data_IF_191642013251
#
_entry.id   IF_191642013251
#
_cell.length_a   1.000
_cell.length_b   1.000
_cell.length_c   1.000
_cell.angle_alpha   90.00
_cell.angle_beta   90.00
_cell.angle_gamma   90.00
#
_symmetry.space_group_name_H-M   'P 1'
#
loop_
_entity.id
_entity.type
_entity.pdbx_description
1 polymer ?
#
# COMPACT_ATOMS: atom_id res chain seq x y z
N UNK A 1 14.74 37.56 -25.60
CA UNK A 1 15.38 36.08 -25.99
C UNK A 1 15.72 35.20 -25.54
N UNK A 2 14.72 34.55 -24.52
CA UNK A 2 14.55 33.74 -24.04
C UNK A 2 15.64 32.55 -24.59
N UNK A 3 17.03 32.28 -24.19
CA UNK A 3 17.48 31.17 -24.57
C UNK A 3 17.14 29.85 -23.62
N UNK A 4 16.37 29.11 -25.16
CA UNK A 4 15.59 27.62 -25.49
C UNK A 4 16.55 27.23 -25.10
N UNK A 5 17.44 26.69 -24.03
CA UNK A 5 18.63 25.65 -23.48
C UNK A 5 17.85 24.08 -24.00
N UNK A 6 18.44 23.33 -24.54
CA UNK A 6 18.39 22.14 -25.20
C UNK A 6 18.11 21.37 -23.56
N UNK A 7 16.83 20.81 -23.16
CA UNK A 7 17.11 19.97 -21.71
C UNK A 7 17.99 18.89 -22.11
N UNK A 8 19.08 19.02 -21.50
CA UNK A 8 19.87 17.63 -21.55
C UNK A 8 19.93 16.96 -20.14
N UNK A 9 19.99 15.46 -20.52
CA UNK A 9 19.41 14.69 -19.98
C UNK A 9 20.95 14.50 -18.91
N UNK A 10 21.03 14.93 -18.14
CA UNK A 10 21.75 14.98 -16.88
C UNK A 10 21.37 13.67 -16.13
N UNK A 11 22.90 13.14 -15.78
CA UNK A 11 22.59 11.65 -15.01
C UNK A 11 22.94 11.91 -13.61
N UNK A 12 21.46 11.87 -13.20
CA UNK A 12 21.25 12.12 -11.36
C UNK A 12 21.91 10.82 -10.99
N UNK A 13 22.72 10.95 -10.07
CA UNK A 13 22.71 9.80 -9.41
C UNK A 13 21.97 9.38 -7.71
N UNK A 14 20.98 10.06 -8.67
CA UNK A 14 19.70 9.14 -8.14
C UNK A 14 18.98 8.42 -8.56
N UNK A 15 18.90 8.55 -10.09
CA UNK A 15 18.19 7.38 -11.09
C UNK A 15 18.76 5.80 -11.24
N UNK A 16 17.91 4.61 -10.77
CA UNK A 16 18.60 3.43 -10.77
C UNK A 16 18.36 3.33 -12.40
N UNK A 17 19.64 3.53 -12.87
CA UNK A 17 19.32 2.93 -14.57
C UNK A 17 19.62 1.43 -14.63
N UNK A 18 19.18 0.90 -15.51
CA UNK A 18 19.56 -0.58 -15.88
C UNK A 18 20.15 -0.23 -16.83
N UNK A 19 20.47 0.62 -17.95
CA UNK A 19 21.36 1.55 -19.05
C UNK A 19 22.75 0.83 -18.66
N UNK A 20 23.22 -0.24 -19.39
CA UNK A 20 24.53 -0.44 -19.54
C UNK A 20 24.81 -2.02 -18.99
N UNK A 21 23.55 -2.76 -18.76
CA UNK A 21 23.53 -4.67 -18.09
C UNK A 21 23.70 -5.21 -19.24
N UNK A 22 24.60 -5.99 -19.33
CA UNK A 22 24.87 -7.36 -20.25
C UNK A 22 24.71 -8.03 -20.26
N UNK A 23 23.91 -9.54 -20.57
CA UNK A 23 23.74 -10.89 -20.14
C UNK A 23 22.69 -11.28 -19.31
N UNK A 24 23.04 -12.16 -18.65
CA UNK A 24 21.83 -12.40 -17.77
C UNK A 24 21.75 -11.45 -16.24
N UNK A 25 22.08 -10.74 -16.18
CA UNK A 25 22.12 -9.47 -15.02
C UNK A 25 21.37 -8.27 -15.70
N UNK A 26 20.96 -8.63 -16.82
CA UNK A 26 19.66 -7.72 -17.46
C UNK A 26 18.69 -7.87 -16.76
N UNK A 27 18.13 -9.73 -16.75
CA UNK A 27 17.14 -9.87 -16.17
C UNK A 27 16.67 -9.02 -14.79
N UNK A 28 15.50 -8.35 -14.23
CA UNK A 28 15.44 -7.77 -13.42
C UNK A 28 15.11 -8.99 -11.98
N UNK A 29 14.68 -10.07 -12.43
CA UNK A 29 14.53 -11.38 -11.84
C UNK A 29 15.17 -11.69 -10.54
N UNK A 30 16.59 -11.73 -11.54
CA UNK A 30 18.12 -12.20 -11.13
C UNK A 30 18.45 -11.39 -10.39
N UNK A 31 18.24 -9.93 -9.51
CA UNK A 31 19.05 -8.83 -9.07
C UNK A 31 18.17 -8.82 -7.65
N UNK A 32 18.50 -9.62 -6.91
CA UNK A 32 17.08 -9.84 -5.58
C UNK A 32 17.19 -8.84 -4.78
N UNK A 33 16.75 -8.55 -4.18
CA UNK A 33 16.43 -7.06 -3.48
C UNK A 33 17.14 -6.05 -3.76
N UNK A 34 17.60 -5.61 -5.11
CA UNK A 34 18.20 -4.57 -5.81
C UNK A 34 17.25 -3.38 -5.28
N UNK A 35 15.59 -3.92 -5.76
CA UNK A 35 14.57 -2.82 -5.63
C UNK A 35 14.16 -2.41 -4.34
N UNK A 36 14.15 -2.72 -3.45
CA UNK A 36 13.83 -2.51 -1.83
C UNK A 36 15.28 -2.29 -1.32
N UNK A 37 16.40 -2.32 -1.60
CA UNK A 37 17.42 -1.61 -1.29
C UNK A 37 17.52 0.06 -1.62
N UNK A 38 17.28 0.12 -3.17
CA UNK A 38 17.08 1.51 -3.53
C UNK A 38 15.94 2.36 -3.07
N UNK A 39 15.04 1.74 -3.02
CA UNK A 39 13.81 2.37 -2.30
C UNK A 39 13.98 2.86 -0.78
N UNK A 40 14.56 2.02 -0.12
CA UNK A 40 15.14 2.50 1.50
C UNK A 40 16.36 3.85 1.24
N UNK A 41 17.30 3.61 0.25
CA UNK A 41 18.41 4.31 0.37
C UNK A 41 18.28 5.83 -0.22
N UNK A 42 17.17 6.24 -1.14
CA UNK A 42 16.54 7.07 -1.15
C UNK A 42 15.46 7.28 -0.34
N UNK A 43 14.92 7.33 0.43
CA UNK A 43 14.09 7.92 1.23
C UNK A 43 14.38 8.04 2.68
N UNK A 44 15.27 7.55 3.35
CA UNK A 44 16.11 6.97 4.22
C UNK A 44 16.30 8.74 4.90
N UNK A 45 17.40 9.48 3.89
CA UNK A 45 18.01 10.90 4.37
C UNK A 45 16.84 12.01 4.99
N UNK A 46 15.47 11.74 3.47
CA UNK A 46 14.53 12.87 3.87
C UNK A 46 13.27 12.67 5.07
N UNK A 47 13.48 11.32 6.02
CA UNK A 47 13.01 10.79 6.66
C UNK A 47 12.54 11.26 8.23
N UNK A 48 13.96 12.38 8.41
CA UNK A 48 14.28 13.48 9.35
C UNK A 48 13.13 14.59 9.00
N UNK A 49 13.80 15.26 8.02
CA UNK A 49 13.31 16.48 7.06
C UNK A 49 12.12 16.82 6.97
N UNK A 50 11.04 15.26 7.17
CA UNK A 50 9.61 15.06 6.40
C UNK A 50 9.12 15.58 7.77
N UNK A 51 9.93 15.13 9.57
CA UNK A 51 8.95 15.08 10.17
C UNK A 51 9.05 17.18 11.11
N UNK A 52 10.05 17.57 10.55
CA UNK A 52 10.47 18.74 10.89
C UNK A 52 9.60 20.20 10.04
N UNK A 53 9.64 19.58 8.48
CA UNK A 53 8.56 20.52 7.50
C UNK A 53 7.10 19.86 7.87
N UNK A 54 7.05 19.03 8.64
CA UNK A 54 5.44 19.14 8.97
C UNK A 54 4.71 20.19 10.16
N UNK A 55 5.89 20.74 10.75
CA UNK A 55 5.24 21.94 11.61
C UNK A 55 5.13 23.28 11.08
N UNK A 56 3.76 22.93 9.78
CA UNK A 56 3.01 23.96 9.31
C UNK A 56 1.31 24.29 9.79
N UNK A 57 1.15 25.22 9.86
CA UNK A 57 -0.45 25.49 10.22
C UNK A 57 -1.52 24.62 9.06
N UNK A 58 -1.02 24.44 7.60
CA UNK A 58 -1.62 23.77 6.89
C UNK A 58 -1.83 22.39 6.86
N UNK A 59 -0.84 21.94 7.54
CA UNK A 59 -0.66 20.26 7.62
C UNK A 59 -1.94 19.86 8.59
N UNK A 60 -2.16 20.87 9.79
CA UNK A 60 -3.62 20.21 11.12
C UNK A 60 -4.39 20.49 10.01
N UNK A 61 -4.63 21.57 9.18
CA UNK A 61 -6.09 21.41 8.49
C UNK A 61 -5.73 20.71 7.06
N UNK A 62 -5.18 19.73 6.49
CA UNK A 62 -5.16 18.79 5.71
C UNK A 62 -5.33 17.69 6.23
N UNK A 63 -4.81 17.25 7.45
CA UNK A 63 -4.81 15.85 8.69
C UNK A 63 -6.18 15.91 9.21
N UNK A 64 -7.13 16.77 9.29
CA UNK A 64 -8.65 16.58 9.36
C UNK A 64 -9.34 16.29 8.65
N UNK A 65 -8.94 16.98 7.54
CA UNK A 65 -9.94 17.27 5.58
C UNK A 65 -8.97 15.27 5.67
N UNK A 66 -8.02 15.25 5.42
CA UNK A 66 -7.93 13.44 4.88
C UNK A 66 -8.58 12.74 6.11
N UNK A 67 -8.37 13.11 7.55
CA UNK A 67 -9.32 11.85 8.01
C UNK A 67 -10.99 11.63 7.71
N UNK A 68 -11.56 12.66 7.54
CA UNK A 68 -12.85 12.24 7.03
C UNK A 68 -13.15 11.73 5.52
N UNK A 69 -12.37 12.21 4.94
CA UNK A 69 -12.30 12.04 3.50
C UNK A 69 -11.60 10.42 3.50
N UNK A 70 -11.26 9.74 4.20
CA UNK A 70 -11.15 8.41 4.44
C UNK A 70 -11.80 7.66 5.02
N UNK A 71 -12.02 8.09 6.12
CA UNK A 71 -13.47 7.63 7.50
C UNK A 71 -14.65 7.47 6.73
N UNK A 72 -15.33 8.24 6.22
CA UNK A 72 -16.31 7.96 5.45
C UNK A 72 -16.57 6.45 4.29
N UNK A 73 -15.42 7.16 3.43
CA UNK A 73 -15.74 5.32 2.45
C UNK A 73 -16.01 4.41 3.17
N UNK A 74 -14.83 3.96 3.72
CA UNK A 74 -14.07 2.79 4.94
C UNK A 74 -15.68 2.66 5.86
N UNK A 75 -16.61 3.86 6.38
CA UNK A 75 -17.93 3.11 7.03
C UNK A 75 -18.40 3.09 6.71
N UNK A 76 -18.77 3.33 5.07
CA UNK A 76 -19.44 2.69 4.02
C UNK A 76 -19.39 1.67 3.78
N UNK A 77 -18.05 1.24 3.41
CA UNK A 77 -17.66 -0.08 2.56
C UNK A 77 -17.89 -1.36 3.79
N UNK A 78 -17.33 -0.60 5.04
CA UNK A 78 -17.62 -1.98 6.08
C UNK A 78 -19.11 -2.04 6.40
N UNK A 79 -19.81 -1.08 6.33
CA UNK A 79 -21.03 -1.57 6.99
C UNK A 79 -21.54 -2.51 5.46
N UNK A 80 -21.53 -2.25 4.36
CA UNK A 80 -22.18 -3.16 3.14
C UNK A 80 -21.36 -4.28 3.78
N UNK A 81 -20.22 -4.62 3.82
CA UNK A 81 -19.22 -5.71 4.08
C UNK A 81 -20.24 -6.26 5.44
N UNK A 82 -20.01 -6.09 6.19
CA UNK A 82 -21.18 -6.34 7.59
C UNK A 82 -22.12 -6.84 7.45
N UNK A 83 -23.32 -6.39 6.64
CA UNK A 83 -24.51 -6.49 6.18
C UNK A 83 -24.40 -8.07 5.17
N UNK A 84 -23.54 -7.98 4.08
CA UNK A 84 -23.23 -8.79 2.91
C UNK A 84 -22.75 -10.17 3.52
N UNK A 85 -21.62 -10.05 5.00
CA UNK A 85 -20.86 -11.12 5.55
C UNK A 85 -21.74 -11.83 7.01
N UNK A 86 -23.22 -11.91 6.92
CA UNK A 86 -23.64 -11.97 8.04
C UNK A 86 -23.19 -11.77 9.19
N UNK A 87 -22.73 -10.92 8.77
CA UNK A 87 -21.76 -9.73 10.57
C UNK A 87 -20.84 -10.57 11.13
N UNK A 88 -20.00 -11.41 9.69
CA UNK A 88 -18.74 -11.65 10.44
C UNK A 88 -17.91 -10.64 10.68
N UNK A 89 -17.91 -9.43 9.87
CA UNK A 89 -16.92 -8.49 9.72
C UNK A 89 -17.03 -6.96 10.88
N UNK A 90 -16.74 -6.94 11.82
CA UNK A 90 -17.46 -5.87 12.99
C UNK A 90 -17.15 -4.65 12.20
N UNK A 91 -17.81 -3.52 12.15
CA UNK A 91 -17.27 -2.00 11.66
C UNK A 91 -16.09 -1.51 12.80
N UNK A 92 -16.26 -1.36 14.13
CA UNK A 92 -15.33 -1.28 15.25
C UNK A 92 -13.97 -2.11 15.07
N UNK A 93 -14.09 -3.50 14.40
CA UNK A 93 -12.86 -3.92 14.44
C UNK A 93 -12.31 -3.82 12.99
N UNK A 94 -13.31 -3.65 11.86
CA UNK A 94 -12.49 -3.36 10.93
C UNK A 94 -11.75 -1.66 10.31
N UNK A 95 -12.54 -0.84 11.55
CA UNK A 95 -12.22 0.46 11.26
C UNK A 95 -10.77 -0.01 12.45
N UNK A 96 -11.04 -0.32 13.42
CA UNK A 96 -9.37 -0.19 14.34
C UNK A 96 -8.41 -1.04 13.36
N UNK A 97 -8.88 -2.27 12.72
CA UNK A 97 -7.85 -2.88 11.59
C UNK A 97 -7.04 -1.63 11.10
N UNK A 98 -7.95 -1.30 10.55
CA UNK A 98 -7.44 -0.16 8.98
C UNK A 98 -6.53 0.91 10.12
N UNK A 99 -6.89 1.11 10.92
CA UNK A 99 -5.80 2.85 11.63
C UNK A 99 -4.92 2.24 11.56
N UNK A 100 -4.37 0.80 12.90
CA UNK A 100 -2.99 0.38 12.83
C UNK A 100 -2.50 -0.13 11.70
N UNK A 101 -2.76 -0.91 10.73
CA UNK A 101 -2.32 -0.93 9.11
C UNK A 101 -1.73 0.18 8.50
N UNK A 102 -2.52 1.61 8.97
CA UNK A 102 -2.22 2.75 8.40
C UNK A 102 -0.98 3.62 9.34
N UNK A 103 -1.19 3.65 10.71
CA UNK A 103 -0.24 3.69 11.40
C UNK A 103 1.13 2.73 11.15
N UNK A 104 1.38 1.64 10.95
CA UNK A 104 2.55 1.05 10.66
C UNK A 104 2.84 1.43 9.11
N UNK A 105 2.34 1.25 8.02
CA UNK A 105 2.11 1.41 6.52
C UNK A 105 3.01 3.32 6.86
N UNK A 106 2.57 4.27 7.59
CA UNK A 106 3.12 5.36 7.48
C UNK A 106 4.60 5.76 8.11
N UNK A 107 4.80 4.65 9.26
CA UNK A 107 6.32 4.89 9.78
C UNK A 107 7.34 4.45 8.61
N UNK A 108 6.74 2.83 8.04
CA UNK A 108 7.83 1.77 7.54
C UNK A 108 7.70 2.22 5.89
N UNK A 109 6.43 2.75 5.52
CA UNK A 109 6.36 3.22 3.75
C UNK A 109 7.71 3.66 3.75
N UNK A 110 8.02 3.85 2.20
CA UNK A 110 9.05 4.53 1.35
C UNK A 110 8.27 5.61 0.73
N UNK A 111 6.83 6.02 1.35
CA UNK A 111 5.97 7.06 0.26
C UNK A 111 4.98 7.43 1.31
N UNK A 112 5.44 8.61 2.08
CA UNK A 112 4.06 9.32 2.78
C UNK A 112 3.19 10.02 2.63
N UNK A 113 2.90 10.08 1.57
CA UNK A 113 2.15 11.01 0.72
C UNK A 113 0.71 9.51 0.12
N UNK A 114 0.92 8.14 0.35
CA UNK A 114 -0.10 7.14 0.21
C UNK A 114 -0.94 7.18 1.54
N UNK A 115 -1.88 7.26 1.06
CA UNK A 115 -3.18 6.84 2.44
C UNK A 115 -4.05 5.61 1.53
N UNK A 116 -3.92 4.24 3.25
CA UNK A 116 -4.28 3.41 2.81
C UNK A 116 -5.59 3.52 3.94
N UNK A 117 -6.47 2.35 3.63
CA UNK A 117 -7.51 2.42 3.90
C UNK A 117 -8.70 1.25 2.81
N UNK A 118 -9.71 0.46 3.81
CA UNK A 118 -10.87 0.10 2.93
C UNK A 118 -11.15 0.51 1.72
N UNK A 119 -11.52 -0.23 0.74
CA UNK A 119 -11.92 -0.11 -0.78
C UNK A 119 -13.10 -1.28 -0.56
N UNK A 120 -13.66 -0.37 -2.27
CA UNK A 120 -15.23 -1.47 -2.15
C UNK A 120 -14.76 -2.83 -3.52
N UNK A 121 -13.44 -2.70 -3.63
CA UNK A 121 -12.90 -3.98 -4.39
C UNK A 121 -12.52 -5.04 -3.77
N UNK A 122 -12.48 -4.45 -2.10
CA UNK A 122 -11.59 -5.49 -1.12
C UNK A 122 -12.80 -6.11 -0.69
N UNK A 123 -14.09 -5.22 -0.64
CA UNK A 123 -15.15 -5.72 0.16
C UNK A 123 -16.11 -6.42 -0.68
N UNK A 124 -15.84 -5.73 -1.85
CA UNK A 124 -16.32 -7.04 -2.96
C UNK A 124 -15.73 -8.60 -3.10
N UNK A 125 -14.49 -8.37 -3.15
CA UNK A 125 -13.70 -9.72 -2.90
C UNK A 125 -14.30 -10.58 -1.48
N UNK A 126 -14.58 -9.71 -0.53
CA UNK A 126 -14.80 -10.19 0.82
C UNK A 126 -16.22 -11.24 0.98
N UNK A 127 -16.99 -10.35 0.17
CA UNK A 127 -18.71 -10.71 0.19
C UNK A 127 -18.84 -11.89 -0.55
N UNK A 128 -17.95 -11.19 -1.89
CA UNK A 128 -18.31 -12.42 -2.96
C UNK A 128 -17.63 -14.07 -2.49
N UNK A 129 -16.78 -14.26 -2.02
CA UNK A 129 -15.80 -15.52 -1.35
C UNK A 129 -16.73 -16.18 -0.16
N UNK A 130 -17.15 -14.94 0.66
CA UNK A 130 -18.65 -14.97 1.60
C UNK A 130 -19.81 -16.08 1.06
N UNK A 131 -20.31 -15.53 -0.06
CA UNK A 131 -21.28 -16.11 -0.60
C UNK A 131 -21.22 -17.60 -1.68
N UNK A 132 -19.67 -17.64 -1.78
CA UNK A 132 -19.28 -18.55 -2.33
C UNK A 132 -19.14 -20.10 -1.15
N UNK A 133 -18.78 -19.34 -0.20
CA UNK A 133 -17.90 -20.36 0.63
C UNK A 133 -19.63 -21.05 1.85
N UNK A 134 -20.25 -19.91 1.68
CA UNK A 134 -21.97 -20.39 2.44
C UNK A 134 -22.83 -21.56 1.89
N UNK A 135 -22.35 -21.81 0.50
CA UNK A 135 -22.63 -22.69 -0.69
C UNK A 135 -22.50 -24.21 0.25
N UNK A 136 -21.53 -24.13 0.92
CA UNK A 136 -20.87 -25.56 1.13
C UNK A 136 -21.22 -25.15 2.63
N UNK A 137 -20.05 -24.32 3.11
CA UNK A 137 -20.08 -24.81 4.89
C UNK A 137 -19.77 -23.38 5.26
N UNK A 138 -20.56 -22.52 6.10
CA UNK A 138 -19.93 -21.14 6.12
C UNK A 138 -19.36 -21.09 7.54
N UNK A 139 -19.21 -22.08 8.23
CA UNK A 139 -17.87 -22.30 8.93
C UNK A 139 -16.28 -22.13 8.98
N UNK A 140 -16.12 -22.44 7.56
CA UNK A 140 -14.85 -22.53 6.28
C UNK A 140 -14.25 -20.91 6.34
N UNK A 141 -15.71 -20.17 6.57
CA UNK A 141 -15.15 -18.95 5.68
C UNK A 141 -14.04 -18.05 6.75
N UNK A 142 -13.50 -18.17 8.28
CA UNK A 142 -12.53 -17.34 8.62
C UNK A 142 -11.68 -18.26 8.04
N UNK A 143 -11.64 -19.25 8.26
CA UNK A 143 -10.19 -20.36 7.96
C UNK A 143 -9.94 -19.82 6.54
N UNK A 144 -10.97 -20.08 5.50
CA UNK A 144 -10.42 -19.89 4.20
C UNK A 144 -9.66 -18.27 4.03
N UNK A 145 -10.67 -17.25 4.78
CA UNK A 145 -9.98 -16.28 4.72
C UNK A 145 -8.44 -15.73 5.05
N UNK A 146 -8.15 -16.59 6.10
CA UNK A 146 -6.61 -16.76 6.54
C UNK A 146 -6.09 -17.32 5.64
N UNK A 147 -5.82 -18.35 5.26
CA UNK A 147 -5.16 -19.20 4.08
C UNK A 147 -4.56 -18.05 2.33
N UNK A 148 -6.02 -17.36 2.25
CA UNK A 148 -6.37 -16.35 1.00
C UNK A 148 -4.67 -15.02 1.95
N UNK A 149 -4.98 -14.57 2.72
CA UNK A 149 -3.93 -13.82 3.61
C UNK A 149 -2.49 -14.24 3.08
N UNK A 150 -2.50 -15.52 4.02
CA UNK A 150 -0.78 -16.12 3.63
C UNK A 150 -0.19 -16.13 2.82
N UNK A 151 -1.05 -16.67 1.19
CA UNK A 151 -0.78 -16.43 0.01
C UNK A 151 -0.39 -15.30 -0.58
N UNK A 152 -1.25 -14.83 -0.31
CA UNK A 152 -0.89 -12.96 -0.47
C UNK A 152 -0.18 -12.25 -0.09
N UNK A 153 0.16 -12.34 1.21
CA UNK A 153 1.39 -12.19 1.79
C UNK A 153 3.11 -13.21 1.02
N UNK A 154 2.86 -14.33 0.51
CA UNK A 154 3.65 -15.02 -0.05
C UNK A 154 3.82 -14.45 -1.10
N UNK A 155 3.39 -14.18 -2.63
CA UNK A 155 3.27 -13.48 -3.41
C UNK A 155 3.60 -12.33 -3.64
N UNK A 156 3.12 -11.48 -2.54
CA UNK A 156 3.88 -9.94 -2.31
C UNK A 156 5.35 -10.34 -2.10
N UNK A 157 5.72 -10.89 -1.43
CA UNK A 157 7.47 -11.16 -0.77
C UNK A 157 8.38 -11.54 -1.98
N UNK A 158 7.78 -12.49 -2.45
CA UNK A 158 8.11 -13.36 -4.25
C UNK A 158 8.05 -11.83 -4.99
N UNK A 159 7.28 -10.66 -5.28
CA UNK A 159 7.41 -9.94 -6.53
C UNK A 159 8.40 -8.86 -5.82
N UNK A 160 8.30 -8.45 -4.43
CA UNK A 160 8.59 -7.78 -3.63
C UNK A 160 10.36 -8.07 -4.25
N UNK A 161 10.77 -9.02 -4.10
CA UNK A 161 12.11 -9.92 -4.20
C UNK A 161 12.49 -9.63 -5.49
N UNK A 162 11.90 -9.90 -6.08
CA UNK A 162 11.79 -10.30 -7.88
C UNK A 162 12.28 -9.03 -8.87
N UNK A 163 12.19 -8.25 -8.04
CA UNK A 163 11.97 -6.81 -8.72
C UNK A 163 10.85 -6.66 -10.22
N UNK A 164 9.60 -7.42 -9.54
CA UNK A 164 8.73 -8.26 -10.93
C UNK A 164 7.75 -6.29 -10.80
#
# INVERSE_FOLDING_TARGET
MSSDQPLTREKSWLSYTYEGRRGWKSLRALNLFQGMYHDVRRRLPYYWSDITDAWTYRVVASTIRMYFVNMLPAIAYTLDMYRRTGEFYGINEALFSSAMAAMVFSVLGAQPLTIVGITGLISLFNYTIYDIVTIYEPAIYPNFMCWTAIWAAIFHWIVAVCNL
#
